data_IF_681866955249
#
_entry.id   IF_681866955249
#
_cell.length_a   1.000
_cell.length_b   1.000
_cell.length_c   1.000
_cell.angle_alpha   90.00
_cell.angle_beta   90.00
_cell.angle_gamma   90.00
#
_symmetry.space_group_name_H-M   'P 1'
#
loop_
_entity.id
_entity.type
_entity.pdbx_description
1 polymer ?
#
# COMPACT_ATOMS: atom_id res chain seq x y z
N UNK A 1 -21.07 2.06 16.35
CA UNK A 1 -19.71 2.91 15.77
C UNK A 1 -19.11 1.85 14.78
N UNK A 2 -19.25 1.82 13.59
CA UNK A 2 -18.38 1.66 12.83
C UNK A 2 -17.53 1.34 13.19
N UNK A 3 -17.04 -0.15 12.68
CA UNK A 3 -15.38 -0.13 13.44
C UNK A 3 -14.28 -0.19 11.41
N UNK A 4 -13.78 1.22 11.72
CA UNK A 4 -13.03 1.09 10.80
C UNK A 4 -11.36 0.77 10.33
N UNK A 5 -11.56 -0.45 11.18
CA UNK A 5 -10.43 -0.78 10.76
C UNK A 5 -10.77 -2.29 9.90
N UNK A 6 -10.36 -2.32 9.01
CA UNK A 6 -10.69 -3.75 8.04
C UNK A 6 -9.96 -5.11 8.13
N UNK A 7 -10.57 -6.22 7.99
CA UNK A 7 -9.70 -7.49 7.99
C UNK A 7 -9.88 -8.44 6.78
N UNK A 8 -8.79 -9.04 5.63
CA UNK A 8 -8.97 -10.50 5.38
C UNK A 8 -8.23 -11.42 6.07
N UNK A 9 -9.00 -12.36 5.92
CA UNK A 9 -7.60 -13.53 6.51
C UNK A 9 -8.54 -15.10 6.44
N UNK A 10 -7.16 -15.85 7.07
CA UNK A 10 -7.79 -17.30 6.44
C UNK A 10 -9.07 -17.86 7.23
N UNK A 11 -9.84 -17.21 7.75
CA UNK A 11 -10.96 -17.92 8.90
C UNK A 11 -12.37 -17.25 8.20
N UNK A 12 -12.02 -16.74 6.77
CA UNK A 12 -13.58 -16.49 6.31
C UNK A 12 -13.61 -14.98 6.10
N UNK A 13 -12.77 -13.95 7.05
CA UNK A 13 -13.58 -13.00 7.27
C UNK A 13 -12.96 -12.11 6.17
N UNK A 14 -13.57 -11.43 5.52
CA UNK A 14 -13.83 -10.60 4.32
C UNK A 14 -13.33 -8.73 4.53
N UNK A 15 -14.14 -8.61 5.27
CA UNK A 15 -14.56 -7.13 5.44
C UNK A 15 -13.77 -6.03 4.75
N UNK A 16 -12.80 -5.92 4.66
CA UNK A 16 -11.55 -5.32 3.37
C UNK A 16 -12.39 -5.35 2.08
N UNK A 17 -12.65 -6.94 1.72
CA UNK A 17 -13.05 -6.79 -0.16
C UNK A 17 -14.70 -6.47 0.34
N UNK A 18 -15.40 -6.68 1.12
CA UNK A 18 -16.47 -5.97 0.92
C UNK A 18 -16.72 -4.71 1.08
N UNK A 19 -16.03 -4.04 2.13
CA UNK A 19 -16.35 -2.59 2.06
C UNK A 19 -15.66 -1.74 0.80
N UNK A 20 -14.23 -2.55 -0.39
CA UNK A 20 -13.65 -1.87 -1.01
C UNK A 20 -15.08 -2.09 -2.25
N UNK A 21 -15.70 -3.07 -2.29
CA UNK A 21 -17.23 -3.33 -3.49
C UNK A 21 -18.61 -2.56 -3.10
N UNK A 22 -18.31 -2.39 -1.56
CA UNK A 22 -19.31 -1.61 -1.29
C UNK A 22 -19.78 -0.13 -1.70
N UNK A 23 -18.35 0.51 -0.87
CA UNK A 23 -17.97 1.83 -1.06
C UNK A 23 -17.99 2.13 -2.80
N UNK A 24 -17.24 1.36 -3.81
CA UNK A 24 -17.56 1.34 -5.00
C UNK A 24 -19.14 1.53 -6.30
N UNK A 25 -19.63 0.40 -5.34
CA UNK A 25 -21.29 0.45 -5.79
C UNK A 25 -22.15 1.54 -5.49
N UNK A 26 -21.39 2.01 -4.29
CA UNK A 26 -22.24 3.47 -3.50
C UNK A 26 -22.04 4.72 -4.09
N UNK A 27 -20.84 4.38 -4.70
CA UNK A 27 -20.34 6.33 -5.51
C UNK A 27 -21.58 6.39 -6.47
N UNK A 28 -21.51 8.01 -6.33
CA UNK A 28 -22.32 8.77 -7.46
C UNK A 28 -21.86 9.84 -7.98
N UNK A 29 -20.68 10.34 -7.56
CA UNK A 29 -20.21 11.54 -8.33
C UNK A 29 -18.74 11.15 -9.29
N UNK A 30 -17.86 10.46 -8.37
CA UNK A 30 -16.10 9.95 -8.84
C UNK A 30 -15.87 8.93 -7.83
N UNK A 31 -14.63 8.53 -8.70
CA UNK A 31 -14.07 7.35 -8.14
C UNK A 31 -12.71 7.47 -8.32
N UNK A 32 -11.40 7.58 -7.08
CA UNK A 32 -10.27 7.68 -7.58
C UNK A 32 -9.42 6.23 -6.64
N UNK A 33 -8.48 5.83 -7.71
CA UNK A 33 -8.54 4.25 -7.24
C UNK A 33 -6.98 4.73 -7.69
N UNK A 34 -5.97 4.08 -7.07
CA UNK A 34 -4.51 3.57 -6.85
C UNK A 34 -4.40 2.72 -6.41
N UNK A 35 -3.96 1.15 -7.50
CA UNK A 35 -3.87 0.10 -7.10
C UNK A 35 -2.64 -1.02 -7.94
N UNK A 36 -1.46 -1.67 -7.30
CA UNK A 36 -0.85 -2.35 -7.96
C UNK A 36 -1.33 -2.63 -9.43
N UNK A 37 -2.46 -3.62 -8.76
CA UNK A 37 -2.72 -4.44 -10.10
C UNK A 37 -4.57 -4.97 -9.77
N UNK A 38 -4.95 -4.71 -11.07
CA UNK A 38 -6.27 -5.01 -11.56
C UNK A 38 -7.21 -6.52 -11.87
N UNK A 39 -6.45 -7.19 -11.31
CA UNK A 39 -6.70 -8.68 -12.04
C UNK A 39 -8.12 -9.37 -11.28
N UNK A 40 -8.74 -9.06 -9.96
CA UNK A 40 -10.15 -9.36 -9.58
C UNK A 40 -11.32 -8.87 -10.11
N UNK A 41 -11.89 -9.98 -10.76
CA UNK A 41 -12.92 -9.92 -11.41
C UNK A 41 -14.34 -8.73 -10.78
N UNK A 42 -14.45 -9.00 -9.64
CA UNK A 42 -16.03 -8.51 -8.56
C UNK A 42 -15.14 -7.07 -8.77
N UNK A 43 -14.00 -6.49 -8.85
CA UNK A 43 -13.54 -5.37 -8.13
C UNK A 43 -13.83 -4.68 -10.10
N UNK A 44 -13.30 -5.04 -11.14
CA UNK A 44 -13.20 -4.54 -12.30
C UNK A 44 -14.48 -4.76 -12.70
N UNK A 45 -15.74 -5.56 -12.35
CA UNK A 45 -17.10 -5.54 -12.63
C UNK A 45 -17.88 -4.28 -12.02
N UNK A 46 -17.30 -4.12 -10.71
CA UNK A 46 -18.03 -3.06 -10.19
C UNK A 46 -17.92 -1.41 -10.77
N UNK A 47 -16.36 -1.45 -10.99
CA UNK A 47 -16.12 -0.12 -11.82
C UNK A 47 -16.76 0.10 -12.84
N UNK A 48 -16.84 -1.29 -13.85
CA UNK A 48 -17.34 -0.93 -14.96
C UNK A 48 -19.28 -0.72 -14.40
N UNK A 49 -19.59 -0.89 -13.58
CA UNK A 49 -21.12 -0.34 -13.02
C UNK A 49 -21.36 0.42 -12.59
N UNK A 50 -20.39 1.07 -12.05
CA UNK A 50 -20.20 2.56 -11.63
C UNK A 50 -20.04 3.58 -13.09
N UNK A 51 -19.19 3.34 -13.77
CA UNK A 51 -18.63 3.91 -15.00
C UNK A 51 -20.54 3.95 -15.84
N UNK A 52 -21.17 2.84 -15.94
CA UNK A 52 -22.67 2.65 -16.52
C UNK A 52 -23.39 3.68 -15.88
N UNK A 53 -23.08 3.99 -14.59
CA UNK A 53 -24.37 4.90 -14.03
C UNK A 53 -23.83 6.06 -13.89
N UNK A 54 -22.30 6.47 -14.84
CA UNK A 54 -22.09 7.71 -14.95
C UNK A 54 -21.02 8.52 -14.07
N UNK A 55 -20.90 7.44 -12.94
CA UNK A 55 -19.80 7.92 -12.16
C UNK A 55 -18.27 8.17 -12.93
N UNK A 56 -17.79 9.36 -12.54
CA UNK A 56 -16.57 9.72 -13.26
C UNK A 56 -15.53 8.65 -12.27
N UNK A 57 -14.61 8.16 -13.22
CA UNK A 57 -13.82 6.88 -12.82
C UNK A 57 -12.26 7.29 -13.11
N UNK A 58 -10.99 7.63 -12.08
CA UNK A 58 -10.03 7.71 -12.02
C UNK A 58 -9.13 7.02 -11.55
N UNK A 59 -8.57 6.20 -12.48
CA UNK A 59 -7.30 4.89 -12.01
C UNK A 59 -6.26 5.13 -12.05
N UNK A 60 -5.37 4.69 -11.23
CA UNK A 60 -3.66 5.10 -11.38
C UNK A 60 -3.42 3.48 -10.95
N UNK A 61 -2.31 2.97 -11.78
CA UNK A 61 -1.92 1.94 -11.41
C UNK A 61 -0.41 1.64 -11.90
N UNK A 62 -0.18 0.29 -11.58
CA UNK A 62 1.97 0.61 -12.06
C UNK A 62 1.66 -0.06 -13.16
N UNK A 63 2.72 0.76 -13.54
CA UNK A 63 4.05 0.00 -15.46
C UNK A 63 5.10 -0.17 -14.91
N UNK A 64 5.54 -1.46 -14.97
CA UNK A 64 6.55 -1.80 -14.68
C UNK A 64 7.73 -1.79 -16.29
N UNK A 65 8.14 -0.43 -16.63
CA UNK A 65 8.97 -0.25 -17.73
C UNK A 65 9.99 -1.03 -17.43
N UNK A 66 10.11 -0.95 -16.98
CA UNK A 66 11.93 -2.00 -16.75
C UNK A 66 11.39 -3.69 -17.41
N UNK A 67 9.74 -4.23 -17.24
CA UNK A 67 9.45 -5.90 -17.58
C UNK A 67 9.13 -5.87 -19.06
N UNK A 68 9.17 -4.33 -19.57
CA UNK A 68 8.16 -3.72 -21.01
C UNK A 68 9.50 -3.15 -21.18
N UNK A 69 10.55 -3.40 -21.13
CA UNK A 69 11.59 -2.45 -21.98
C UNK A 69 12.17 -2.81 -23.31
N UNK A 70 12.94 -2.47 -24.20
CA UNK A 70 12.84 -3.02 -25.63
C UNK A 70 12.57 -4.43 -26.02
N UNK A 71 12.58 -5.41 -25.31
CA UNK A 71 12.82 -6.96 -25.80
C UNK A 71 11.51 -7.75 -24.76
N UNK A 72 10.48 -6.86 -24.82
CA UNK A 72 9.04 -7.04 -24.32
C UNK A 72 8.46 -7.69 -25.35
N UNK A 73 7.69 -8.69 -25.59
CA UNK A 73 6.93 -8.80 -27.05
C UNK A 73 5.63 -8.42 -26.42
N UNK A 74 5.23 -8.53 -27.74
CA UNK A 74 3.95 -8.10 -27.75
C UNK A 74 2.63 -9.13 -27.49
N UNK A 75 3.17 -10.51 -27.01
CA UNK A 75 2.22 -11.66 -26.37
C UNK A 75 2.48 -11.33 -25.03
N UNK A 76 3.46 -10.79 -24.17
CA UNK A 76 3.69 -10.34 -23.37
C UNK A 76 2.87 -9.67 -22.43
N UNK A 77 3.17 -8.23 -23.38
CA UNK A 77 1.84 -7.29 -23.12
C UNK A 77 0.63 -7.91 -23.06
N UNK A 78 -0.01 -8.62 -24.04
CA UNK A 78 -1.45 -9.70 -24.32
C UNK A 78 -1.80 -10.53 -23.07
N UNK A 79 -0.66 -10.95 -22.72
CA UNK A 79 -1.49 -11.90 -21.69
C UNK A 79 -1.20 -11.90 -19.97
N UNK A 80 -0.78 -9.92 -19.90
CA UNK A 80 -1.12 -8.59 -18.89
C UNK A 80 -2.89 -8.74 -18.37
N UNK A 81 -3.26 -9.27 -17.42
CA UNK A 81 -4.68 -9.47 -17.36
C UNK A 81 -4.81 -7.84 -16.72
N UNK A 82 -4.02 -7.41 -16.22
CA UNK A 82 -4.22 -5.94 -15.47
C UNK A 82 -4.55 -5.03 -16.64
N UNK A 83 -3.25 -5.02 -17.24
CA UNK A 83 -3.34 -4.38 -18.39
C UNK A 83 -4.40 -4.05 -19.70
N UNK A 84 -5.19 -5.62 -19.74
CA UNK A 84 -5.83 -5.99 -20.41
C UNK A 84 -7.45 -5.25 -19.96
N UNK A 85 -7.64 -5.68 -18.17
CA UNK A 85 -8.64 -4.56 -17.47
C UNK A 85 -8.52 -3.48 -17.81
N UNK A 86 -7.17 -2.88 -17.50
CA UNK A 86 -7.50 -1.31 -17.34
C UNK A 86 -7.77 -0.44 -18.64
N UNK A 87 -7.54 -1.52 -20.15
CA UNK A 87 -7.52 -1.18 -21.33
C UNK A 87 -9.48 -1.13 -21.69
N UNK A 88 -9.79 -2.48 -20.86
CA UNK A 88 -11.08 -2.40 -21.39
C UNK A 88 -12.24 -1.03 -20.81
N UNK A 89 -11.67 -1.15 -19.36
CA UNK A 89 -12.34 0.14 -18.47
C UNK A 89 -11.65 1.39 -18.75
N UNK A 90 -11.17 1.64 -19.38
CA UNK A 90 -10.60 3.02 -20.66
C UNK A 90 -11.66 3.17 -21.76
N UNK A 91 -11.67 2.03 -22.14
CA UNK A 91 -12.83 2.22 -23.33
C UNK A 91 -14.34 2.27 -23.04
N UNK A 92 -14.64 1.53 -21.79
CA UNK A 92 -15.63 2.04 -21.13
C UNK A 92 -16.03 3.54 -20.33
N UNK A 93 -15.21 4.53 -20.66
CA UNK A 93 -14.55 5.55 -19.98
C UNK A 93 -13.50 5.94 -19.00
N UNK A 94 -13.49 5.22 -18.39
CA UNK A 94 -12.43 5.28 -16.91
C UNK A 94 -11.03 6.19 -17.39
N UNK A 95 -10.48 6.90 -16.71
CA UNK A 95 -9.44 7.75 -16.76
C UNK A 95 -8.56 6.93 -16.76
N UNK A 96 -7.45 6.14 -17.44
CA UNK A 96 -6.03 5.51 -16.70
C UNK A 96 -5.24 6.13 -16.72
N UNK A 97 -4.49 6.11 -15.54
CA UNK A 97 -3.20 6.81 -15.29
C UNK A 97 -2.16 5.56 -14.98
N UNK A 98 -0.74 5.08 -15.82
CA UNK A 98 0.04 4.52 -15.34
C UNK A 98 0.97 5.00 -14.83
N UNK A 99 1.77 4.75 -13.73
CA UNK A 99 2.57 5.25 -12.97
C UNK A 99 3.98 4.06 -12.96
N UNK A 100 5.21 3.63 -13.11
CA UNK A 100 6.25 3.73 -12.50
C UNK A 100 6.42 3.40 -11.30
N UNK A 101 6.84 2.24 -10.20
CA UNK A 101 6.90 2.11 -9.14
C UNK A 101 5.80 2.53 -8.03
N UNK A 102 4.50 2.60 -8.90
CA UNK A 102 3.25 3.24 -7.86
C UNK A 102 3.12 1.59 -7.09
N UNK A 103 3.07 1.80 -5.53
CA UNK A 103 2.43 0.27 -4.87
C UNK A 103 1.73 0.72 -3.69
N UNK A 104 1.51 1.91 -3.80
CA UNK A 104 0.37 2.62 -3.32
C UNK A 104 -1.59 1.85 -3.38
N UNK A 105 -2.01 1.63 -2.35
CA UNK A 105 -3.36 0.82 -2.59
C UNK A 105 -4.60 1.51 -1.59
N UNK A 106 -5.04 2.36 -2.48
CA UNK A 106 -6.20 3.54 -2.13
C UNK A 106 -7.72 3.12 -2.93
N UNK A 107 -8.84 3.73 -2.35
CA UNK A 107 -9.79 3.72 -2.76
C UNK A 107 -10.44 5.49 -2.30
N UNK A 108 -10.75 6.15 -3.27
CA UNK A 108 -11.74 7.32 -2.55
C UNK A 108 -13.03 7.53 -3.38
N UNK A 109 -14.13 7.72 -2.95
CA UNK A 109 -15.65 7.78 -3.46
C UNK A 109 -16.15 8.91 -3.38
N UNK A 110 -16.72 9.66 -4.04
CA UNK A 110 -17.38 10.81 -3.91
C UNK A 110 -16.79 12.23 -2.92
N UNK A 111 -15.69 12.09 -2.82
CA UNK A 111 -14.42 12.80 -1.81
C UNK A 111 -14.95 12.76 -0.43
N UNK A 112 -15.67 11.84 -0.33
CA UNK A 112 -16.18 11.27 1.27
C UNK A 112 -15.74 10.48 2.10
N UNK A 113 -15.74 9.76 1.30
CA UNK A 113 -14.94 8.33 2.39
C UNK A 113 -13.69 7.37 1.25
N UNK A 114 -13.39 6.86 2.23
CA UNK A 114 -11.76 6.38 1.63
C UNK A 114 -11.56 4.99 2.12
N UNK A 115 -11.07 3.73 1.60
CA UNK A 115 -10.32 3.04 1.91
C UNK A 115 -8.56 2.81 1.71
N UNK A 116 -7.60 2.67 2.57
CA UNK A 116 -6.51 2.48 2.67
C UNK A 116 -6.13 1.44 2.70
N UNK A 117 -5.27 0.36 2.32
CA UNK A 117 -4.94 -0.70 2.73
C UNK A 117 -3.85 -1.54 1.95
N UNK A 118 -3.21 -2.83 2.32
CA UNK A 118 -2.47 -3.50 1.67
C UNK A 118 -3.03 -4.51 0.24
N UNK A 119 -3.92 -4.52 0.15
CA UNK A 119 -4.49 -5.38 -0.86
C UNK A 119 -4.23 -5.00 -2.13
N UNK A 120 -4.00 -6.05 -2.86
CA UNK A 120 -3.64 -5.87 -4.43
C UNK A 120 -5.59 -6.28 -4.81
N UNK A 121 -5.67 -5.66 -5.91
CA UNK A 121 -6.34 -5.87 -6.46
C UNK A 121 -6.33 -7.06 -7.44
N UNK A 122 -6.14 -8.31 -7.25
CA UNK A 122 -6.08 -9.89 -7.39
C UNK A 122 -7.02 -10.69 -6.27
N UNK A 123 -7.35 -12.11 -6.64
CA UNK A 123 -7.97 -13.27 -6.30
C UNK A 123 -6.80 -13.45 -5.27
N UNK A 124 -5.71 -13.53 -5.14
CA UNK A 124 -4.58 -13.88 -3.94
C UNK A 124 -4.85 -13.14 -2.97
N UNK A 125 -5.20 -11.83 -2.89
CA UNK A 125 -5.13 -10.71 -2.37
C UNK A 125 -6.59 -10.67 -1.39
N UNK A 126 -7.59 -10.93 -2.28
CA UNK A 126 -9.10 -10.13 -1.92
C UNK A 126 -9.51 -11.86 -1.21
N UNK A 127 -8.95 -13.00 -1.90
CA UNK A 127 -9.63 -14.02 -1.02
C UNK A 127 -8.99 -15.12 -0.40
N UNK A 128 -7.32 -14.79 -0.29
CA UNK A 128 -6.99 -15.75 0.47
C UNK A 128 -5.64 -15.37 1.21
N UNK A 129 -5.27 -14.23 1.38
CA UNK A 129 -4.82 -13.90 2.09
C UNK A 129 -4.58 -12.69 3.15
N UNK A 130 -4.50 -12.87 4.32
CA UNK A 130 -4.75 -11.71 5.35
C UNK A 130 -3.52 -10.53 4.95
N UNK A 131 -4.76 -9.45 4.77
CA UNK A 131 -4.97 -8.11 4.20
C UNK A 131 -5.29 -7.02 5.40
N UNK A 132 -5.00 -6.13 5.40
CA UNK A 132 -5.17 -5.17 6.48
C UNK A 132 -5.72 -3.75 5.67
N UNK A 133 -6.77 -2.66 6.37
CA UNK A 133 -7.55 -2.24 5.61
C UNK A 133 -8.00 -0.74 6.87
N UNK A 134 -8.01 0.43 6.42
CA UNK A 134 -8.88 1.15 6.94
C UNK A 134 -9.39 2.33 6.35
N UNK A 135 -10.80 1.93 6.67
CA UNK A 135 -12.07 2.96 6.10
C UNK A 135 -11.88 4.51 6.95
N UNK A 136 -11.83 5.21 6.33
CA UNK A 136 -11.37 7.02 6.43
C UNK A 136 -12.72 7.71 6.01
N UNK A 137 -13.63 8.65 6.74
CA UNK A 137 -14.79 9.52 6.41
C UNK A 137 -14.26 10.65 7.09
N UNK A 138 -14.53 11.60 6.15
CA UNK A 138 -14.43 13.26 6.19
C UNK A 138 -13.22 13.91 5.90
N UNK A 139 -12.21 14.51 6.78
CA UNK A 139 -11.14 15.90 6.63
C UNK A 139 -10.02 15.29 6.30
N UNK A 140 -9.78 14.56 6.15
CA UNK A 140 -8.15 13.51 6.02
C UNK A 140 -8.52 13.20 4.49
N UNK A 141 -9.31 12.65 4.06
CA UNK A 141 -9.80 12.25 2.21
C UNK A 141 -9.18 13.74 1.09
N UNK A 142 -9.07 14.93 2.08
CA UNK A 142 -8.33 15.67 0.74
C UNK A 142 -6.89 15.51 0.58
N UNK A 143 -6.51 15.12 1.54
CA UNK A 143 -5.06 14.82 1.71
C UNK A 143 -4.65 13.61 0.66
N UNK A 144 -5.66 12.23 0.90
CA UNK A 144 -5.52 11.44 0.27
C UNK A 144 -6.06 11.92 -1.68
N UNK A 145 -6.46 12.60 -1.87
CA UNK A 145 -7.37 13.31 -2.97
C UNK A 145 -5.77 13.89 -3.45
N UNK A 146 -5.43 14.92 -2.95
CA UNK A 146 -4.20 15.57 -3.17
C UNK A 146 -2.87 14.72 -3.64
N UNK A 147 -3.11 13.94 -2.98
CA UNK A 147 -1.57 12.69 -3.51
C UNK A 147 -2.15 11.47 -4.50
N UNK A 148 -3.52 11.18 -4.79
CA UNK A 148 -3.98 10.71 -6.40
C UNK A 148 -3.65 11.97 -6.97
N UNK A 149 -4.38 13.36 -6.85
CA UNK A 149 -4.09 14.13 -8.13
C UNK A 149 -2.50 14.34 -8.55
N UNK A 150 -2.02 14.69 -7.71
CA UNK A 150 -0.59 14.74 -7.99
C UNK A 150 0.16 13.65 -8.52
N UNK A 151 0.32 12.17 -8.18
CA UNK A 151 0.60 11.14 -9.01
C UNK A 151 -0.14 10.88 -10.20
N UNK A 152 -1.42 10.89 -9.87
CA UNK A 152 -2.23 11.38 -11.56
C UNK A 152 -1.37 12.14 -12.51
N UNK A 153 -1.28 13.02 -12.00
CA UNK A 153 -0.53 14.56 -12.77
C UNK A 153 0.55 13.81 -13.15
N UNK A 154 1.59 13.21 -12.41
CA UNK A 154 2.94 12.35 -12.64
C UNK A 154 2.91 11.32 -13.41
N UNK A 155 1.68 10.65 -13.86
CA UNK A 155 1.83 9.15 -14.27
C UNK A 155 2.08 9.42 -15.90
N UNK A 156 3.16 8.03 -16.15
CA UNK A 156 4.10 8.28 -17.10
C UNK A 156 3.19 8.17 -18.86
N UNK A 157 2.36 7.30 -18.26
CA UNK A 157 1.07 7.26 -19.50
C UNK A 157 -0.50 7.53 -19.18
N UNK A 158 -0.97 8.53 -20.01
CA UNK A 158 -2.25 8.56 -19.52
C UNK A 158 -3.24 8.22 -20.82
N UNK A 159 -4.49 7.77 -20.56
CA UNK A 159 -5.84 7.85 -20.87
C UNK A 159 -6.57 8.16 -20.99
N UNK A 160 -7.17 8.90 -22.06
CA UNK A 160 -8.28 9.84 -21.82
C UNK A 160 -9.48 9.26 -23.01
N UNK A 161 -10.57 9.18 -22.54
CA UNK A 161 -11.82 8.72 -23.56
C UNK A 161 -12.17 10.56 -23.65
N UNK A 162 -12.55 10.42 -25.34
CA UNK A 162 -12.89 11.51 -26.08
C UNK A 162 -14.58 11.18 -26.06
N UNK A 163 -15.79 12.32 -25.75
CA UNK A 163 -16.34 11.86 -26.34
C UNK A 163 -16.90 10.95 -28.19
N UNK A 164 -15.85 11.47 -28.79
CA UNK A 164 -16.08 10.92 -30.04
C UNK A 164 -15.43 9.28 -29.53
N UNK A 165 -15.65 8.50 -28.94
CA UNK A 165 -14.58 7.33 -28.18
C UNK A 165 -13.29 7.31 -29.07
N UNK A 166 -12.73 8.02 -29.06
CA UNK A 166 -11.50 7.85 -29.32
C UNK A 166 -10.66 7.61 -28.23
N UNK A 167 -9.58 7.18 -27.79
CA UNK A 167 -8.78 7.01 -26.67
C UNK A 167 -7.03 7.23 -27.03
N UNK A 168 -7.12 8.92 -26.87
CA UNK A 168 -5.58 9.17 -26.45
C UNK A 168 -4.43 8.83 -25.96
N UNK A 169 -3.47 8.27 -25.54
CA UNK A 169 -2.33 8.01 -24.89
C UNK A 169 -1.25 9.18 -25.00
N UNK A 170 -1.48 9.76 -23.65
CA UNK A 170 -0.56 10.88 -23.92
C UNK A 170 0.51 10.34 -22.55
N UNK A 171 1.88 10.52 -23.50
CA UNK A 171 2.85 10.04 -22.41
C UNK A 171 3.16 11.80 -22.02
N UNK A 172 3.92 12.14 -20.75
CA UNK A 172 3.44 12.98 -19.70
C UNK A 172 5.46 13.52 -19.58
N UNK A 173 5.56 14.14 -19.84
CA UNK A 173 7.37 14.78 -19.62
C UNK A 173 7.86 16.12 -18.92
N UNK A 174 6.26 16.30 -17.78
CA UNK A 174 6.69 17.19 -16.83
C UNK A 174 6.42 16.51 -15.55
N UNK A 175 7.07 16.97 -14.18
CA UNK A 175 6.66 16.21 -13.04
C UNK A 175 6.19 17.70 -12.39
N UNK A 176 4.99 17.11 -11.17
CA UNK A 176 4.27 18.33 -10.81
C UNK A 176 5.11 17.93 -9.34
N UNK A 177 5.69 18.86 -8.95
CA UNK A 177 6.17 18.88 -7.63
C UNK A 177 4.81 18.70 -6.36
N UNK A 178 5.00 17.64 -5.30
CA UNK A 178 4.04 17.70 -4.07
C UNK A 178 4.71 18.77 -3.34
N UNK A 179 3.49 19.86 -3.03
CA UNK A 179 3.51 20.62 -2.14
C UNK A 179 3.50 20.54 -0.63
N UNK A 180 4.64 20.63 -0.60
CA UNK A 180 5.19 19.95 1.31
C UNK A 180 4.03 20.88 2.02
N UNK A 181 4.32 22.33 2.16
CA UNK A 181 3.12 22.56 3.27
C UNK A 181 1.84 22.24 3.20
N UNK A 182 0.62 21.54 2.07
CA UNK A 182 -0.11 20.62 2.62
C UNK A 182 -0.06 19.30 2.82
N UNK A 183 1.18 18.92 2.89
CA UNK A 183 1.07 17.45 3.65
C UNK A 183 1.74 17.85 5.15
N UNK A 184 2.36 18.91 5.40
CA UNK A 184 3.15 19.58 6.57
C UNK A 184 1.42 20.08 7.74
N UNK A 185 0.74 20.68 7.02
CA UNK A 185 0.05 21.81 7.71
C UNK A 185 -1.34 20.68 8.04
N UNK A 186 -1.06 19.75 7.28
CA UNK A 186 -2.90 19.34 7.68
C UNK A 186 -2.12 18.37 9.02
N UNK A 187 -3.41 18.50 10.01
CA UNK A 187 -3.47 17.81 11.10
C UNK A 187 -3.95 16.13 11.15
N UNK A 188 -3.04 15.82 10.13
CA UNK A 188 -3.65 15.07 9.37
C UNK A 188 -3.27 13.43 9.51
N UNK A 189 -4.39 12.48 9.22
CA UNK A 189 -3.83 11.29 9.87
C UNK A 189 -3.14 10.03 8.84
N UNK A 190 -2.78 11.03 8.04
CA UNK A 190 -1.89 10.57 6.66
C UNK A 190 -0.55 10.66 6.24
N UNK A 191 0.46 9.33 6.68
CA UNK A 191 1.87 9.79 6.17
C UNK A 191 2.02 9.52 4.99
N UNK A 192 2.25 10.29 3.49
CA UNK A 192 2.27 9.98 2.32
C UNK A 192 3.58 9.65 1.96
N UNK A 193 3.83 8.98 1.15
CA UNK A 193 5.23 8.52 0.89
C UNK A 193 5.07 8.43 -1.07
N UNK A 194 6.20 9.50 -0.98
CA UNK A 194 6.72 9.15 -2.19
C UNK A 194 7.88 8.55 -2.18
N UNK A 195 8.51 7.44 -1.77
CA UNK A 195 9.65 7.03 -1.30
C UNK A 195 11.22 7.49 -2.31
N UNK A 196 10.68 7.04 -3.48
CA UNK A 196 11.94 7.18 -4.64
C UNK A 196 12.45 8.24 -5.09
N UNK A 197 12.45 9.48 -4.39
CA UNK A 197 13.20 10.56 -4.57
C UNK A 197 14.48 10.32 -4.32
N UNK A 198 15.46 9.33 -4.01
CA UNK A 198 16.44 9.30 -3.54
C UNK A 198 17.14 7.88 -4.39
N UNK A 199 16.79 7.41 -4.84
CA UNK A 199 17.68 6.77 -5.82
C UNK A 199 17.69 6.58 -7.53
N UNK A 200 16.19 7.29 -7.73
CA UNK A 200 15.95 7.46 -9.52
C UNK A 200 15.97 9.22 -9.31
N UNK A 201 16.68 9.89 -8.92
CA UNK A 201 17.42 11.36 -9.11
C UNK A 201 16.87 11.34 -10.52
N UNK A 202 17.32 10.45 -11.49
CA UNK A 202 17.01 11.03 -12.67
C UNK A 202 15.95 11.14 -13.13
N UNK A 203 15.24 9.91 -12.42
CA UNK A 203 13.36 9.98 -13.22
C UNK A 203 12.85 10.91 -12.44
N UNK A 204 12.91 11.33 -11.38
CA UNK A 204 12.11 12.36 -10.56
C UNK A 204 12.88 13.67 -10.15
N UNK A 205 13.73 13.98 -11.14
CA UNK A 205 14.51 15.56 -11.31
C UNK A 205 13.71 16.68 -10.28
N UNK A 206 12.59 16.45 -10.25
CA UNK A 206 11.42 17.71 -9.57
C UNK A 206 10.64 17.48 -8.20
N UNK A 207 11.20 16.47 -7.41
CA UNK A 207 10.88 16.26 -6.17
C UNK A 207 12.02 16.48 -6.16
N UNK A 208 11.28 17.09 -4.20
CA UNK A 208 12.38 17.88 -3.74
C UNK A 208 13.35 16.63 -2.96
N UNK A 209 14.69 16.98 -3.21
CA UNK A 209 15.73 15.78 -3.24
C UNK A 209 16.09 15.87 -1.83
N UNK A 210 15.78 16.30 -0.66
CA UNK A 210 15.91 16.71 0.80
C UNK A 210 15.41 15.52 1.71
N UNK A 211 15.82 15.19 2.85
CA UNK A 211 15.20 14.32 3.52
C UNK A 211 14.04 14.69 4.26
N UNK A 212 13.78 15.91 4.37
CA UNK A 212 13.12 16.67 5.00
C UNK A 212 11.14 17.34 4.11
N UNK A 213 11.42 16.74 3.04
CA UNK A 213 10.42 16.60 2.05
C UNK A 213 9.02 15.94 2.68
N UNK A 214 8.84 15.11 3.93
CA UNK A 214 8.24 14.37 4.11
C UNK A 214 8.21 12.79 3.53
N UNK A 215 9.04 12.83 2.33
CA UNK A 215 9.04 12.21 1.42
C UNK A 215 9.08 10.31 1.94
N UNK A 216 9.52 10.06 2.60
CA UNK A 216 10.01 8.88 3.51
C UNK A 216 8.92 8.91 4.84
N UNK A 217 7.86 9.86 5.01
CA UNK A 217 7.26 9.44 6.29
C UNK A 217 6.79 8.28 6.60
N UNK A 218 6.53 6.85 5.96
CA UNK A 218 6.30 5.94 6.10
C UNK A 218 7.22 5.45 6.96
N UNK A 219 8.57 5.64 6.61
CA UNK A 219 9.86 5.02 7.25
C UNK A 219 9.88 5.65 8.56
N UNK A 220 10.15 6.89 8.37
CA UNK A 220 10.09 8.22 9.89
C UNK A 220 8.96 7.97 10.93
N UNK A 221 7.86 7.34 10.41
CA UNK A 221 6.44 7.02 11.18
C UNK A 221 6.65 5.33 12.08
N UNK A 222 7.30 4.42 11.11
CA UNK A 222 7.62 2.95 11.64
C UNK A 222 9.18 3.36 12.74
N UNK A 223 9.86 3.96 12.31
CA UNK A 223 11.02 4.68 13.14
C UNK A 223 10.69 5.24 14.66
N UNK A 224 9.80 6.13 14.34
CA UNK A 224 9.13 6.82 15.95
C UNK A 224 7.96 5.67 16.57
N UNK A 225 7.80 4.95 16.19
CA UNK A 225 6.63 3.87 16.84
C UNK A 225 7.73 3.10 17.46
N UNK A 226 8.98 2.65 16.92
CA UNK A 226 9.93 1.96 17.54
C UNK A 226 10.93 2.57 18.30
N UNK A 227 10.83 3.85 18.43
CA UNK A 227 11.78 4.58 18.97
C UNK A 227 11.08 4.91 20.71
N UNK A 228 9.54 5.34 20.45
CA UNK A 228 8.73 5.22 21.33
C UNK A 228 8.60 4.47 22.38
N UNK A 229 8.54 3.14 22.21
CA UNK A 229 7.83 2.19 22.73
C UNK A 229 8.53 1.98 24.11
N UNK A 230 7.50 1.65 25.43
CA UNK A 230 8.33 1.17 26.09
C UNK A 230 8.05 -0.19 26.62
N UNK A 231 7.16 -0.78 26.12
CA UNK A 231 6.60 -2.36 26.37
C UNK A 231 6.58 -3.14 25.76
N UNK A 232 6.25 -2.85 24.41
CA UNK A 232 6.26 -4.32 23.28
C UNK A 232 6.17 -3.04 21.74
N UNK A 233 6.57 -4.17 20.76
CA UNK A 233 6.81 -3.55 19.30
C UNK A 233 6.48 -4.56 18.30
N UNK A 234 5.03 -4.19 17.66
CA UNK A 234 4.37 -5.60 16.93
C UNK A 234 4.57 -4.82 15.36
N UNK A 235 5.44 -5.66 14.71
CA UNK A 235 5.47 -5.25 13.33
C UNK A 235 4.94 -6.30 12.29
N UNK A 236 4.21 -6.33 11.68
CA UNK A 236 3.52 -7.20 10.53
C UNK A 236 3.78 -6.35 9.13
N UNK A 237 4.46 -7.62 8.57
CA UNK A 237 4.98 -7.25 6.85
C UNK A 237 4.76 -8.46 5.94
N UNK A 238 4.77 -8.33 4.94
CA UNK A 238 5.16 -9.28 3.84
C UNK A 238 6.20 -9.73 4.15
N UNK A 239 7.52 -9.13 3.82
CA UNK A 239 8.79 -9.15 3.33
C UNK A 239 9.47 -8.25 4.30
N UNK A 240 10.77 -9.03 5.02
CA UNK A 240 11.97 -8.02 5.46
C UNK A 240 13.24 -8.12 4.61
N UNK A 241 13.52 -7.50 3.93
CA UNK A 241 14.51 -7.35 2.78
C UNK A 241 15.27 -6.38 3.22
N UNK A 242 16.74 -6.34 2.36
CA UNK A 242 17.72 -4.82 2.46
C UNK A 242 17.82 -4.78 4.04
N UNK A 243 17.80 -5.47 5.03
CA UNK A 243 17.95 -4.22 5.99
C UNK A 243 19.01 -3.61 6.29
N UNK A 244 20.38 -3.68 5.52
CA UNK A 244 21.50 -3.14 5.22
C UNK A 244 21.15 -1.47 5.05
N UNK A 245 20.35 -1.53 4.24
CA UNK A 245 19.80 -0.42 3.43
C UNK A 245 18.55 0.33 4.50
N UNK A 246 18.69 -0.43 5.18
CA UNK A 246 17.38 0.23 6.68
C UNK A 246 18.17 -0.11 7.89
N UNK A 247 19.59 0.23 7.89
CA UNK A 247 20.61 0.56 9.42
C UNK A 247 19.77 1.36 10.22
N UNK A 248 19.04 2.23 9.75
CA UNK A 248 18.50 3.35 11.16
C UNK A 248 17.21 2.45 11.62
N UNK A 249 16.85 1.78 10.76
CA UNK A 249 15.32 0.84 11.31
C UNK A 249 16.04 0.00 12.48
N UNK A 250 17.07 -0.87 11.62
CA UNK A 250 17.85 -2.21 12.51
C UNK A 250 18.23 -1.37 13.98
N UNK A 251 19.02 -0.44 13.86
CA UNK A 251 19.29 0.04 15.14
C UNK A 251 18.72 0.82 15.96
N UNK A 252 17.40 1.28 15.93
CA UNK A 252 16.33 1.25 16.02
C UNK A 252 15.70 0.43 16.89
N UNK A 253 15.77 -0.59 16.52
CA UNK A 253 15.45 -2.10 17.11
C UNK A 253 16.03 -2.31 17.95
N UNK A 254 17.41 -2.57 17.57
CA UNK A 254 18.31 -2.76 18.51
C UNK A 254 18.72 -2.16 19.82
N UNK A 255 18.25 -0.77 19.71
CA UNK A 255 18.05 0.51 21.04
C UNK A 255 16.72 0.06 21.63
N UNK A 256 15.70 -0.53 21.01
CA UNK A 256 14.47 -1.11 21.36
C UNK A 256 14.70 -1.73 22.50
N UNK A 257 15.14 -3.05 22.08
CA UNK A 257 15.36 -4.17 23.25
C UNK A 257 16.43 -3.84 24.15
N UNK A 258 17.87 -3.22 24.02
CA UNK A 258 18.34 -2.92 24.84
C UNK A 258 17.41 -1.73 26.34
N UNK A 259 16.33 -1.58 25.55
CA UNK A 259 15.75 -0.90 26.96
C UNK A 259 14.46 -1.94 27.65
N UNK A 260 14.88 -3.23 26.78
CA UNK A 260 13.90 -4.05 27.55
C UNK A 260 12.28 -4.11 26.85
N UNK A 261 12.15 -3.72 25.78
CA UNK A 261 11.33 -3.61 24.57
C UNK A 261 11.00 -5.24 23.98
N UNK A 262 9.82 -5.54 24.65
CA UNK A 262 9.39 -7.14 23.53
C UNK A 262 8.86 -6.95 22.32
N UNK A 263 9.71 -6.92 21.08
CA UNK A 263 9.51 -6.95 19.74
C UNK A 263 9.24 -8.18 19.03
N UNK A 264 7.90 -8.12 18.07
CA UNK A 264 7.52 -9.63 17.55
C UNK A 264 6.77 -9.12 16.51
N UNK A 265 7.31 -9.99 15.85
CA UNK A 265 7.63 -9.97 13.91
C UNK A 265 6.31 -10.89 13.23
N UNK A 266 5.65 -10.59 12.41
CA UNK A 266 4.82 -11.31 11.46
C UNK A 266 5.35 -11.53 9.92
N UNK A 267 6.21 -12.28 9.47
CA UNK A 267 6.30 -12.69 8.04
C UNK A 267 6.07 -13.48 7.01
N UNK A 268 5.30 -13.49 5.42
CA UNK A 268 5.04 -14.61 4.95
C UNK A 268 6.13 -15.38 5.00
N UNK A 269 5.88 -16.78 4.74
CA UNK A 269 6.57 -17.67 4.23
C UNK A 269 5.52 -18.62 3.71
N UNK A 270 6.39 -17.98 2.24
CA UNK A 270 5.78 -18.77 1.09
C UNK A 270 7.17 -18.61 -0.14
N UNK A 271 6.68 -17.64 -0.87
CA UNK A 271 7.19 -17.05 -2.09
C UNK A 271 8.51 -16.57 -2.49
N UNK A 272 9.14 -15.99 -1.47
CA UNK A 272 10.75 -15.81 -1.45
C UNK A 272 11.75 -16.00 -0.34
N UNK A 273 11.45 -17.53 0.30
CA UNK A 273 11.97 -18.14 1.45
C UNK A 273 13.70 -17.87 1.55
N UNK A 274 14.26 -17.69 0.57
CA UNK A 274 15.49 -17.64 0.60
C UNK A 274 16.29 -16.13 0.91
N UNK A 275 14.87 -14.87 0.45
CA UNK A 275 15.80 -13.79 0.66
C UNK A 275 15.11 -13.27 2.21
N UNK A 276 13.67 -13.58 2.29
CA UNK A 276 13.58 -13.83 3.41
C UNK A 276 13.77 -13.54 5.25
N UNK A 277 14.06 -15.15 4.59
CA UNK A 277 14.89 -15.38 5.74
C UNK A 277 16.17 -14.89 6.47
N UNK A 278 17.11 -14.79 5.85
CA UNK A 278 18.17 -14.22 5.78
C UNK A 278 18.17 -12.78 6.79
N UNK A 279 17.13 -12.31 5.96
CA UNK A 279 16.74 -10.63 6.69
C UNK A 279 16.09 -11.30 8.26
N UNK A 280 15.57 -12.47 8.37
CA UNK A 280 14.47 -12.42 9.56
C UNK A 280 15.48 -13.35 10.58
N UNK A 281 16.38 -14.03 10.30
CA UNK A 281 17.59 -14.84 10.57
C UNK A 281 18.59 -13.44 11.32
N UNK A 282 18.84 -12.54 11.08
CA UNK A 282 19.39 -11.19 11.58
C UNK A 282 18.39 -10.45 12.42
N UNK A 283 17.35 -10.69 12.53
CA UNK A 283 16.16 -10.00 13.19
C UNK A 283 16.40 -11.04 14.22
N UNK A 284 15.98 -11.76 14.43
CA UNK A 284 16.33 -13.04 15.77
C UNK A 284 16.93 -13.01 16.22
N UNK A 285 18.64 -12.66 15.81
CA UNK A 285 19.76 -12.59 16.15
C UNK A 285 19.73 -11.52 16.98
N UNK A 286 19.14 -10.29 16.86
CA UNK A 286 19.10 -9.57 18.03
C UNK A 286 18.25 -9.10 18.67
N UNK A 287 17.37 -10.59 19.31
CA UNK A 287 16.68 -10.33 19.79
C UNK A 287 14.76 -10.40 20.00
N UNK A 288 14.46 -10.06 18.81
CA UNK A 288 13.00 -10.21 17.82
C UNK A 288 12.65 -11.82 18.10
N UNK A 289 11.28 -11.49 18.60
CA UNK A 289 10.32 -12.84 18.17
C UNK A 289 9.97 -12.60 16.72
N UNK A 290 9.95 -13.83 15.74
CA UNK A 290 9.46 -13.98 14.82
C UNK A 290 8.45 -14.87 14.41
N UNK A 291 7.65 -15.07 13.65
CA UNK A 291 6.15 -15.67 13.64
C UNK A 291 6.34 -15.75 12.01
N UNK A 292 6.65 -17.13 11.53
CA UNK A 292 6.49 -16.84 10.32
C UNK A 292 4.57 -17.85 9.84
N UNK A 293 3.96 -16.69 9.14
CA UNK A 293 2.55 -16.76 8.39
C UNK A 293 2.39 -17.43 7.04
N UNK A 294 1.83 -18.06 6.40
CA UNK A 294 1.79 -19.01 4.94
C UNK A 294 1.41 -18.13 4.21
N UNK A 295 0.13 -16.93 4.68
CA UNK A 295 -0.30 -16.32 3.50
C UNK A 295 -0.59 -14.64 4.11
N UNK A 296 0.36 -14.41 4.87
CA UNK A 296 0.20 -12.64 5.09
C UNK A 296 0.43 -12.21 4.49
N UNK A 297 -0.01 -11.19 3.98
CA UNK A 297 0.14 -9.84 2.97
C UNK A 297 -0.02 -8.33 4.13
N UNK A 298 -0.47 -8.57 4.65
CA UNK A 298 -1.23 -7.07 5.79
C UNK A 298 0.51 -6.81 6.18
N UNK A 299 0.36 -5.37 6.55
CA UNK A 299 1.39 -4.24 6.63
C UNK A 299 0.66 -3.14 7.79
N UNK A 300 1.43 -3.67 8.93
CA UNK A 300 1.33 -2.39 10.04
C UNK A 300 2.76 -2.83 11.22
N UNK A 301 2.49 -1.30 11.87
CA UNK A 301 3.95 -1.14 13.09
C UNK A 301 2.83 -1.01 13.75
N UNK A 302 2.78 -0.99 15.44
CA UNK A 302 2.40 -0.48 16.40
C UNK A 302 3.14 -0.63 17.68
N UNK A 303 3.07 -0.37 18.82
CA UNK A 303 3.30 0.06 20.22
C UNK A 303 2.03 -0.04 20.65
N UNK A 304 2.42 0.61 22.20
CA UNK A 304 1.23 0.62 23.45
C UNK A 304 0.53 1.90 23.03
N UNK A 305 1.24 2.83 22.51
CA UNK A 305 0.90 4.38 22.49
C UNK A 305 0.32 4.72 21.03
N UNK A 306 1.75 4.33 20.10
CA UNK A 306 1.35 4.92 18.45
C UNK A 306 1.13 3.42 17.67
N UNK A 307 0.47 3.54 16.29
CA UNK A 307 0.30 2.37 15.23
C UNK A 307 0.23 2.84 14.01
N UNK A 308 0.51 2.38 12.91
CA UNK A 308 0.51 3.13 11.34
C UNK A 308 0.41 1.51 10.75
N UNK A 309 -0.99 1.51 9.69
CA UNK A 309 -1.05 0.92 8.45
C UNK A 309 -0.38 1.31 7.12
N UNK A 310 -0.02 0.74 6.55
CA UNK A 310 0.67 1.25 5.57
C UNK A 310 0.55 0.09 4.26
N UNK A 311 1.26 0.54 2.96
CA UNK A 311 1.02 -0.13 2.22
C UNK A 311 2.34 -1.26 1.43
N UNK A 312 3.53 -0.29 2.24
CA UNK A 312 5.13 -0.69 1.50
C UNK A 312 5.17 -1.97 2.14
N UNK A 313 6.48 -2.49 1.26
CA UNK A 313 6.98 -3.21 2.25
C UNK A 313 8.33 -2.90 2.85
N UNK A 314 8.89 -3.91 4.16
CA UNK A 314 10.40 -3.42 4.98
C UNK A 314 11.10 -4.18 4.36
N UNK A 315 11.66 -3.30 3.36
CA UNK A 315 12.65 -3.92 2.16
C UNK A 315 13.12 -2.35 1.74
N UNK A 316 14.73 -2.12 2.39
CA UNK A 316 15.30 -1.50 1.48
C UNK A 316 15.58 -1.09 -0.18
N UNK A 317 15.12 -2.43 -1.05
CA UNK A 317 15.48 -1.76 -2.79
C UNK A 317 14.17 -1.37 -3.07
N UNK A 318 13.39 -2.21 -2.46
CA UNK A 318 11.94 -1.20 -3.30
C UNK A 318 10.32 -1.55 -2.36
N UNK A 319 10.56 -1.07 -1.02
CA UNK A 319 9.56 -0.90 -0.59
C UNK A 319 9.42 0.97 -0.11
N UNK A 320 10.12 0.61 0.94
CA UNK A 320 10.11 1.47 2.39
C UNK A 320 10.88 2.89 1.68
N UNK A 321 11.88 2.62 0.46
CA UNK A 321 13.10 3.41 -0.04
C UNK A 321 12.69 4.00 -1.53
N UNK A 322 12.12 3.34 -2.07
CA UNK A 322 11.93 3.45 -3.61
C UNK A 322 10.62 2.91 -4.55
N UNK A 323 9.66 2.74 -3.48
CA UNK A 323 8.21 2.71 -3.75
C UNK A 323 7.01 3.77 -3.78
N UNK A 324 6.05 4.95 -4.68
CA UNK A 324 5.13 5.22 -4.40
C UNK A 324 4.01 4.84 -3.46
N UNK A 325 3.97 4.75 -2.31
CA UNK A 325 3.33 4.01 -1.05
C UNK A 325 2.61 4.97 -0.35
N UNK A 326 1.34 4.71 -0.01
CA UNK A 326 0.61 5.34 1.32
C UNK A 326 0.98 4.71 2.74
N UNK A 327 0.63 5.04 3.91
CA UNK A 327 0.47 5.02 5.46
C UNK A 327 -1.03 5.93 5.70
N UNK A 328 -1.71 5.34 7.53
CA UNK A 328 -2.07 6.12 7.78
C UNK A 328 -1.97 5.89 8.90
N UNK A 329 -2.03 6.29 10.46
CA UNK A 329 -1.92 6.34 11.65
C UNK A 329 -3.19 5.99 11.95
N UNK A 330 -2.97 5.05 13.37
CA UNK A 330 -4.12 4.91 13.35
C UNK A 330 -4.81 5.20 14.98
N UNK A 331 -5.72 4.77 15.08
CA UNK A 331 -6.53 5.60 16.21
C UNK A 331 -6.07 4.87 17.00
N UNK A 332 -6.67 4.88 18.62
CA UNK A 332 -6.74 4.32 19.83
C UNK A 332 -7.76 3.18 19.64
N UNK A 333 -8.72 3.32 19.17
CA UNK A 333 -9.69 2.35 18.61
C UNK A 333 -8.73 0.83 17.60
N UNK A 334 -8.44 2.02 16.42
CA UNK A 334 -7.71 1.01 15.11
C UNK A 334 -6.58 0.24 15.80
N UNK A 335 -5.47 0.75 16.57
CA UNK A 335 -4.36 0.23 16.88
C UNK A 335 -5.31 -1.18 17.93
N UNK A 336 -6.38 -0.94 18.58
CA UNK A 336 -6.49 -2.26 19.77
C UNK A 336 -7.38 -3.33 18.76
N UNK A 337 -7.66 -3.06 17.52
CA UNK A 337 -8.09 -4.06 16.24
C UNK A 337 -6.99 -4.59 15.96
N UNK A 338 -5.44 -3.72 15.44
CA UNK A 338 -4.32 -3.72 14.94
C UNK A 338 -3.61 -5.16 15.98
N UNK A 339 -4.06 -4.60 16.94
CA UNK A 339 -3.38 -5.80 18.23
C UNK A 339 -4.08 -6.80 17.83
N UNK A 340 -5.79 -7.08 17.96
CA UNK A 340 -6.50 -8.37 17.79
C UNK A 340 -5.95 -8.85 16.60
N UNK A 341 -5.86 -8.23 15.50
CA UNK A 341 -5.12 -8.68 14.46
C UNK A 341 -3.67 -9.50 14.16
N UNK A 342 -2.97 -8.91 14.79
CA UNK A 342 -1.83 -9.63 14.92
C UNK A 342 -1.82 -10.87 15.93
N UNK A 343 -2.75 -11.03 17.41
CA UNK A 343 -3.02 -11.68 17.85
C UNK A 343 -3.39 -13.04 17.21
N UNK A 344 -4.37 -12.83 16.19
CA UNK A 344 -4.73 -13.37 15.47
C UNK A 344 -4.02 -14.43 14.59
N UNK A 345 -2.94 -13.66 13.45
CA UNK A 345 -2.00 -14.10 13.24
C UNK A 345 -1.05 -15.13 13.74
N UNK A 346 -0.95 -14.92 14.69
CA UNK A 346 0.37 -15.67 16.10
C UNK A 346 -0.44 -16.82 16.55
N UNK A 347 -1.40 -16.86 16.68
CA UNK A 347 -2.22 -18.04 16.96
C UNK A 347 -2.48 -18.92 15.84
N UNK A 348 -2.34 -18.56 14.94
CA UNK A 348 -2.19 -19.55 12.96
C UNK A 348 -1.05 -19.58 12.92
N UNK A 349 -0.29 -19.18 13.28
CA UNK A 349 1.43 -19.73 12.98
C UNK A 349 1.67 -20.85 14.42
N UNK A 350 1.23 -20.93 15.23
CA UNK A 350 1.44 -21.55 16.48
C UNK A 350 1.16 -22.93 16.07
N UNK A 351 -0.53 -23.08 15.53
CA UNK A 351 -1.21 -24.15 15.83
C UNK A 351 -1.07 -24.75 14.06
N UNK A 352 -0.33 -24.30 13.30
CA UNK A 352 0.28 -24.82 12.34
C UNK A 352 1.97 -25.64 12.75
N UNK A 353 2.37 -25.37 13.63
CA UNK A 353 3.59 -26.02 14.30
C UNK A 353 3.26 -27.46 14.72
N UNK A 354 1.95 -27.20 15.39
CA UNK A 354 1.46 -28.62 16.78
C UNK A 354 1.05 -30.36 15.24
N UNK A 355 0.59 -29.17 14.12
CA UNK A 355 0.32 -30.34 12.93
C UNK A 355 1.17 -30.69 12.09
N UNK A 356 2.45 -30.41 12.26
CA UNK A 356 3.74 -30.84 11.68
C UNK A 356 4.46 -31.75 12.40
#
# INVERSE_FOLDING_TARGET
>A
MRNDYLVNDSTGKDTLTQAILELIEKSRSNIKIANFFFQYKGVVDAISRALDRGVAVFVLSNIRLNRYGEKSTKAELQNDTTLFNLTELSYSGAHIGLLNDLHAKFLIADSKEAIVGSANFKAASLKYKSESGLRIIGGDIRALEYVFETLYCNADIKSFSSSSGRHALITQTSVTSINKAMLENSRMRFTIVASNSYRNADYHSNLPKDKEAGVISIFQSILKVVETAKEYIYIVNWQFKALEDLSELFDALKRAIHRGVQIALVSSVGDAKAINQKAVDKLIKIGCKHYGHKNNHAKFALNEHSGLLFSANIDGESGLLTGFEVGCMLSQSERSEAVRHFQNLVGECEQTKDRQ
#
